data_IF_117240665093
#
_entry.id   IF_117240665093
#
_cell.length_a   1.000
_cell.length_b   1.000
_cell.length_c   1.000
_cell.angle_alpha   90.00
_cell.angle_beta   90.00
_cell.angle_gamma   90.00
#
_symmetry.space_group_name_H-M   'P 1'
#
loop_
_entity.id
_entity.type
_entity.pdbx_description
1 polymer ?
#
# COMPACT_ATOMS: atom_id res chain seq x y z
N UNK A 1 11.19 16.44 27.51
CA UNK A 1 9.63 15.90 27.25
C UNK A 1 9.89 15.27 25.98
N UNK A 2 9.55 13.83 25.96
CA UNK A 2 8.91 13.23 24.28
C UNK A 2 8.33 14.11 23.98
N UNK A 3 8.38 13.69 22.33
CA UNK A 3 7.10 14.30 21.62
C UNK A 3 6.94 13.58 20.86
N UNK A 4 5.50 13.72 20.33
CA UNK A 4 4.20 12.59 19.81
C UNK A 4 3.97 13.25 18.27
N UNK A 5 4.44 12.50 17.14
CA UNK A 5 3.17 13.76 15.77
C UNK A 5 2.27 12.37 15.46
N UNK A 6 1.48 12.92 15.19
CA UNK A 6 -0.18 12.26 14.86
C UNK A 6 0.01 12.83 13.08
N UNK A 7 -0.16 11.90 12.46
CA UNK A 7 -0.04 12.18 11.10
C UNK A 7 -1.38 11.60 10.80
N UNK A 8 -2.35 12.81 9.96
CA UNK A 8 -3.32 12.89 9.19
C UNK A 8 -3.79 12.80 8.12
N UNK A 9 -3.54 11.78 7.44
CA UNK A 9 -3.75 11.94 6.17
C UNK A 9 -5.20 12.59 5.74
N UNK A 10 -5.51 13.66 4.67
CA UNK A 10 -7.27 14.00 4.10
C UNK A 10 -7.00 14.47 2.67
N UNK A 11 -8.14 13.85 2.13
CA UNK A 11 -8.37 14.47 0.68
C UNK A 11 -10.08 14.07 0.77
N UNK A 12 -10.55 15.33 0.78
CA UNK A 12 -12.17 15.72 1.17
C UNK A 12 -12.42 15.23 1.73
N UNK A 13 -12.26 15.12 2.47
CA UNK A 13 -12.51 15.38 3.98
C UNK A 13 -13.33 16.06 5.32
N UNK A 14 -13.86 17.39 4.13
CA UNK A 14 -14.37 18.07 4.77
C UNK A 14 -15.07 18.25 6.16
N UNK A 15 -16.11 16.91 6.18
CA UNK A 15 -17.26 16.80 7.12
C UNK A 15 -16.34 16.14 8.52
N UNK A 16 -14.80 15.82 8.27
CA UNK A 16 -14.50 14.81 8.88
C UNK A 16 -13.40 15.36 9.76
N UNK A 17 -12.52 16.65 9.23
CA UNK A 17 -11.53 17.16 9.52
C UNK A 17 -11.60 17.64 10.68
N UNK A 18 -12.45 18.71 11.29
CA UNK A 18 -12.73 19.20 12.70
C UNK A 18 -12.51 18.53 13.82
N UNK A 19 -13.82 17.64 13.65
CA UNK A 19 -14.15 16.54 14.41
C UNK A 19 -13.13 15.82 14.59
N UNK A 20 -12.09 14.97 14.06
CA UNK A 20 -11.19 14.76 14.12
C UNK A 20 -9.93 15.36 14.77
N UNK A 21 -9.72 16.53 14.70
CA UNK A 21 -8.47 17.83 14.84
C UNK A 21 -8.93 17.74 16.43
N UNK A 22 -10.38 18.11 16.68
CA UNK A 22 -10.64 18.43 18.23
C UNK A 22 -10.15 16.66 19.02
N UNK A 23 -10.82 15.66 18.60
CA UNK A 23 -10.91 14.24 19.09
C UNK A 23 -9.36 14.20 19.45
N UNK A 24 -8.43 14.46 18.48
CA UNK A 24 -7.01 14.03 18.88
C UNK A 24 -6.19 14.67 19.63
N UNK A 25 -6.75 16.33 19.31
CA UNK A 25 -6.22 17.40 20.82
C UNK A 25 -6.76 16.92 21.74
N UNK A 26 -8.03 16.90 22.09
CA UNK A 26 -8.10 16.09 23.48
C UNK A 26 -7.82 14.98 24.35
N UNK A 27 -7.49 13.57 23.18
CA UNK A 27 -6.29 12.67 23.49
C UNK A 27 -5.23 13.30 24.25
N UNK A 28 -4.34 14.34 23.42
CA UNK A 28 -3.37 14.16 23.31
C UNK A 28 -3.13 15.19 24.90
N UNK A 29 -4.28 16.12 25.46
CA UNK A 29 -4.53 16.84 26.27
C UNK A 29 -4.51 16.06 27.52
N UNK A 30 -5.28 15.28 27.68
CA UNK A 30 -6.06 14.63 28.89
C UNK A 30 -5.08 13.30 28.93
N UNK A 31 -5.31 11.96 27.97
CA UNK A 31 -4.43 10.69 28.39
C UNK A 31 -2.57 10.78 28.47
N UNK A 32 -2.44 11.96 26.95
CA UNK A 32 -0.80 11.92 26.76
C UNK A 32 -0.57 13.28 27.17
N UNK A 33 -1.14 14.07 28.54
CA UNK A 33 -0.54 15.14 28.76
C UNK A 33 0.69 15.55 29.53
N UNK A 34 1.63 14.09 29.84
CA UNK A 34 3.13 14.09 29.96
C UNK A 34 3.93 14.31 28.73
N UNK A 35 3.28 14.50 27.31
CA UNK A 35 4.43 14.46 26.09
C UNK A 35 3.86 15.88 25.51
N UNK A 36 4.87 16.57 24.97
CA UNK A 36 4.66 17.09 23.55
C UNK A 36 4.15 16.75 22.61
N UNK A 37 3.58 17.69 22.20
CA UNK A 37 2.40 17.18 20.56
C UNK A 37 2.80 17.95 19.44
N UNK A 38 3.13 16.95 18.05
CA UNK A 38 2.28 18.03 17.08
C UNK A 38 1.41 16.99 16.29
N UNK A 39 -0.14 18.21 15.47
CA UNK A 39 -0.77 16.97 14.58
C UNK A 39 -0.18 17.64 13.45
N UNK A 40 0.11 16.65 12.42
CA UNK A 40 0.24 17.21 10.94
C UNK A 40 -1.04 16.64 10.45
N UNK A 41 -1.24 17.86 9.42
CA UNK A 41 -2.58 17.23 8.49
C UNK A 41 -1.59 17.66 7.22
N UNK A 42 -1.67 16.39 6.40
CA UNK A 42 -0.95 16.29 4.89
C UNK A 42 -2.26 16.48 3.71
N UNK A 43 -2.76 17.31 3.22
CA UNK A 43 -3.87 17.57 2.09
C UNK A 43 -3.25 17.05 1.13
N UNK A 44 -4.20 16.09 0.28
CA UNK A 44 -3.84 15.43 -0.64
C UNK A 44 -4.43 16.57 -1.92
N UNK A 45 -4.35 17.87 -2.33
CA UNK A 45 -4.98 18.53 -3.18
C UNK A 45 -6.91 18.17 -2.98
N UNK A 46 -7.38 18.78 -1.98
CA UNK A 46 -8.77 18.88 -1.45
C UNK A 46 -9.40 19.85 -2.32
N UNK A 47 -10.73 19.39 -2.73
CA UNK A 47 -11.21 20.56 -3.60
C UNK A 47 -12.57 20.97 -2.70
N UNK A 48 -13.22 20.06 -1.98
CA UNK A 48 -14.52 19.93 -1.08
C UNK A 48 -14.55 21.51 -0.02
N UNK A 49 -13.93 22.17 0.34
CA UNK A 49 -13.34 22.88 1.07
C UNK A 49 -12.33 22.17 2.58
N UNK A 50 -12.07 21.25 3.21
CA UNK A 50 -10.87 20.48 3.78
C UNK A 50 -10.06 21.59 3.91
N UNK A 51 -8.86 21.73 3.41
CA UNK A 51 -8.25 23.50 3.25
C UNK A 51 -8.42 24.05 3.97
N UNK A 52 -9.57 25.05 3.64
CA UNK A 52 -10.01 26.16 4.99
C UNK A 52 -9.93 25.76 6.15
N UNK A 53 -10.73 24.33 6.65
CA UNK A 53 -10.65 24.30 7.46
C UNK A 53 -9.64 23.79 8.20
N UNK A 54 -8.33 23.04 7.35
CA UNK A 54 -7.08 23.01 8.16
C UNK A 54 -6.59 24.26 8.33
N UNK A 55 -6.54 25.19 7.77
CA UNK A 55 -6.31 26.76 7.92
C UNK A 55 -6.29 27.36 9.19
N UNK A 56 -7.74 27.14 9.12
CA UNK A 56 -8.25 27.97 10.76
C UNK A 56 -8.02 27.22 11.73
N UNK A 57 -7.77 26.14 11.73
CA UNK A 57 -7.12 24.65 12.16
C UNK A 57 -5.90 25.11 12.69
N UNK A 58 -5.24 25.53 11.95
CA UNK A 58 -3.50 25.93 12.09
C UNK A 58 -3.58 27.32 12.88
N UNK A 59 -4.10 28.19 12.30
CA UNK A 59 -4.45 29.95 12.80
C UNK A 59 -4.86 29.42 14.50
N UNK A 60 -5.46 28.87 14.71
CA UNK A 60 -5.99 28.66 16.28
C UNK A 60 -4.83 27.84 17.24
N UNK A 61 -4.00 26.55 16.78
CA UNK A 61 -3.33 26.21 16.79
C UNK A 61 -1.72 25.89 16.63
N UNK A 62 -1.04 26.26 17.25
CA UNK A 62 0.24 26.34 16.58
C UNK A 62 1.03 24.55 16.79
N UNK A 63 0.14 23.75 17.44
CA UNK A 63 0.82 22.05 17.63
C UNK A 63 0.18 21.46 16.60
N UNK A 64 -1.10 22.37 15.87
CA UNK A 64 -1.71 21.59 14.37
C UNK A 64 -0.72 22.42 13.15
N UNK A 65 -0.29 21.53 12.54
CA UNK A 65 0.41 21.87 11.06
C UNK A 65 -0.36 21.44 10.11
N UNK A 66 0.41 21.97 8.52
CA UNK A 66 -0.32 21.56 7.42
C UNK A 66 0.73 21.38 6.75
N UNK A 67 0.48 20.36 5.49
CA UNK A 67 1.17 20.61 3.79
C UNK A 67 -0.05 20.03 3.13
N UNK A 68 -0.23 21.24 2.36
CA UNK A 68 -0.65 21.26 1.11
C UNK A 68 -0.11 20.61 0.00
N UNK A 69 -0.64 19.90 -0.59
CA UNK A 69 0.22 19.39 -2.10
C UNK A 69 -0.74 20.03 -3.48
N UNK A 70 0.13 20.07 -4.43
CA UNK A 70 0.06 20.83 -5.63
C UNK A 70 -0.93 19.81 -6.41
N UNK A 71 -1.02 18.43 -6.13
CA UNK A 71 -1.75 17.82 -7.11
C UNK A 71 -2.48 16.74 -6.05
N UNK A 72 -2.96 15.77 -6.34
CA UNK A 72 -3.54 14.23 -5.84
C UNK A 72 -2.36 13.41 -6.32
N UNK A 73 -1.50 13.06 -5.09
CA UNK A 73 -0.26 11.90 -5.20
C UNK A 73 -0.37 10.49 -4.72
N UNK A 74 -1.90 10.55 -4.88
CA UNK A 74 -2.70 9.11 -4.42
C UNK A 74 -2.24 8.82 -2.93
N UNK A 75 -3.43 7.67 -2.50
CA UNK A 75 -3.17 7.24 -1.24
C UNK A 75 -2.32 6.77 -0.57
N UNK A 76 -1.41 6.21 -1.32
CA UNK A 76 0.51 5.77 -1.01
C UNK A 76 1.46 6.93 -0.44
N UNK A 77 1.48 7.40 -1.42
CA UNK A 77 2.81 8.35 -1.47
C UNK A 77 2.13 9.82 -0.62
N UNK A 78 1.60 10.59 -0.51
CA UNK A 78 0.95 11.65 0.27
C UNK A 78 1.09 11.11 1.88
N UNK A 79 0.59 10.37 2.33
CA UNK A 79 0.81 9.88 3.67
C UNK A 79 2.43 8.85 4.10
N UNK A 80 2.98 8.27 3.64
CA UNK A 80 4.39 8.11 3.30
C UNK A 80 5.28 9.07 3.58
N UNK A 81 4.98 10.60 2.58
CA UNK A 81 5.72 11.21 2.33
C UNK A 81 5.61 12.32 4.07
N UNK A 82 4.30 12.43 4.35
CA UNK A 82 3.97 12.86 5.55
C UNK A 82 4.47 12.28 7.05
N UNK A 83 4.62 11.55 6.76
CA UNK A 83 5.40 10.28 7.88
C UNK A 83 6.79 10.85 8.09
N UNK A 84 7.67 11.00 6.45
CA UNK A 84 8.85 11.66 6.78
C UNK A 84 9.12 12.85 7.12
N UNK A 85 7.93 13.83 7.44
CA UNK A 85 7.75 15.32 7.65
C UNK A 85 7.62 15.41 9.26
N UNK A 86 6.91 14.23 10.25
CA UNK A 86 7.02 14.17 11.45
C UNK A 86 8.43 14.21 12.12
N UNK A 87 8.52 15.05 12.98
CA UNK A 87 9.24 15.42 13.97
C UNK A 87 9.63 14.94 15.82
N UNK A 88 7.94 14.19 16.13
CA UNK A 88 8.22 13.66 17.13
C UNK A 88 8.87 12.35 17.26
N UNK A 89 9.20 11.71 18.52
CA UNK A 89 10.07 10.91 18.86
C UNK A 89 10.00 9.59 18.06
N UNK A 90 7.88 9.59 18.48
CA UNK A 90 7.14 8.81 17.73
C UNK A 90 6.19 9.05 16.61
N UNK A 91 5.37 8.42 15.63
CA UNK A 91 4.44 8.86 15.00
C UNK A 91 3.47 7.74 14.72
N UNK A 92 2.32 8.18 14.80
CA UNK A 92 0.59 7.81 14.83
C UNK A 92 0.68 8.00 13.46
N UNK A 93 0.28 7.12 12.30
CA UNK A 93 -1.03 7.47 11.58
C UNK A 93 -2.05 6.86 11.30
N UNK A 94 -2.94 8.15 11.28
CA UNK A 94 -4.31 7.84 11.43
C UNK A 94 -5.13 8.49 10.47
N UNK A 95 -6.29 7.74 9.87
CA UNK A 95 -6.77 7.83 8.53
C UNK A 95 -7.89 9.20 9.50
N UNK A 96 -8.29 10.07 8.82
CA UNK A 96 -9.65 11.15 9.10
C UNK A 96 -10.69 10.60 9.28
N UNK A 97 -11.10 9.72 8.54
CA UNK A 97 -12.68 9.28 8.34
C UNK A 97 -13.09 8.30 9.72
N UNK A 98 -12.28 8.35 10.85
CA UNK A 98 -13.06 7.71 11.65
C UNK A 98 -13.32 5.94 11.83
N UNK A 99 -12.71 5.46 10.73
CA UNK A 99 -12.16 4.02 10.54
C UNK A 99 -11.58 3.25 11.20
N UNK A 100 -10.35 4.14 11.71
CA UNK A 100 -9.38 4.51 12.74
C UNK A 100 -9.52 4.59 14.06
N UNK A 101 -9.82 4.03 14.89
CA UNK A 101 -10.18 4.98 16.19
C UNK A 101 -9.53 5.11 16.54
N UNK A 102 -9.24 6.86 17.08
CA UNK A 102 -8.08 7.46 18.06
C UNK A 102 -8.09 7.36 19.25
N UNK A 103 -9.07 6.37 19.53
CA UNK A 103 -8.96 5.53 21.16
C UNK A 103 -7.96 4.85 21.69
N UNK A 104 -7.59 4.19 20.57
CA UNK A 104 -6.26 3.45 20.63
C UNK A 104 -4.85 3.97 20.57
N UNK A 105 -4.84 5.24 20.64
CA UNK A 105 -3.32 6.36 20.57
C UNK A 105 -3.09 5.95 21.87
N UNK A 106 -4.00 5.80 23.02
CA UNK A 106 -3.07 5.72 24.77
C UNK A 106 -2.22 4.12 24.61
N UNK A 107 -2.93 3.46 23.96
CA UNK A 107 -2.58 2.36 24.09
C UNK A 107 -1.04 1.68 23.13
N UNK A 108 -1.35 2.54 21.93
CA UNK A 108 -0.02 2.46 21.17
C UNK A 108 0.96 2.98 21.51
N UNK A 109 1.22 4.35 22.22
CA UNK A 109 1.71 4.76 23.16
C UNK A 109 2.25 3.94 24.42
N UNK A 110 1.97 3.37 25.21
CA UNK A 110 2.08 2.60 26.37
C UNK A 110 2.96 1.55 25.92
N UNK A 111 2.63 0.43 24.54
CA UNK A 111 3.13 -0.17 24.20
C UNK A 111 4.35 0.49 23.31
N UNK A 112 4.81 1.54 22.77
CA UNK A 112 6.05 1.75 22.41
C UNK A 112 6.71 2.20 23.96
N UNK A 113 6.25 2.81 24.52
CA UNK A 113 6.92 3.02 26.33
C UNK A 113 7.97 1.47 26.74
N UNK A 114 6.84 0.33 26.63
CA UNK A 114 7.65 -0.78 26.73
C UNK A 114 8.28 -1.00 25.91
N UNK A 115 9.17 -0.66 24.63
CA UNK A 115 10.21 -0.66 23.40
C UNK A 115 9.62 -1.38 22.45
N UNK A 116 8.39 -1.54 22.03
CA UNK A 116 7.88 -1.82 21.04
C UNK A 116 8.25 -0.74 19.87
N UNK A 117 8.93 -1.05 18.85
CA UNK A 117 9.22 -0.01 17.54
C UNK A 117 8.48 0.31 16.86
N UNK A 118 7.20 -0.50 16.32
CA UNK A 118 5.85 -0.63 15.68
C UNK A 118 5.16 -0.96 16.50
N UNK A 119 3.99 -0.62 16.35
CA UNK A 119 2.58 -0.87 17.27
C UNK A 119 1.37 -0.82 16.18
N UNK A 120 1.11 -2.06 15.16
CA UNK A 120 0.10 -2.00 14.11
C UNK A 120 -1.07 -2.30 14.32
N UNK A 121 -2.11 -1.73 14.14
CA UNK A 121 -3.42 -1.65 14.25
C UNK A 121 -3.88 -2.97 13.08
N UNK A 122 -4.37 -4.34 13.62
CA UNK A 122 -4.90 -4.95 12.65
C UNK A 122 -6.44 -4.89 13.03
N UNK A 123 -6.72 -5.21 11.63
CA UNK A 123 -8.66 -5.12 12.33
C UNK A 123 -9.16 -6.70 11.83
N UNK A 124 -9.99 -6.69 12.75
CA UNK A 124 -10.20 -8.35 13.35
C UNK A 124 -12.05 -8.60 12.52
N UNK A 125 -12.54 -8.00 11.79
CA UNK A 125 -13.45 -7.64 11.36
C UNK A 125 -13.96 -6.37 10.56
N UNK A 126 -14.72 -6.90 9.46
CA UNK A 126 -14.78 -5.79 7.98
C UNK A 126 -16.63 -6.32 8.07
N UNK A 127 -17.50 -5.33 8.17
CA UNK A 127 -18.46 -5.91 7.47
C UNK A 127 -19.27 -5.71 5.97
N UNK A 128 -18.15 -6.29 5.73
CA UNK A 128 -18.09 -6.42 4.03
C UNK A 128 -19.10 -7.71 3.63
N UNK A 129 -19.32 -7.64 2.16
CA UNK A 129 -20.02 -8.73 1.43
C UNK A 129 -19.23 -10.11 1.42
N UNK A 130 -19.54 -10.67 1.81
CA UNK A 130 -18.79 -12.34 1.84
C UNK A 130 -18.49 -12.87 0.86
N UNK A 131 -18.61 -12.42 -0.49
CA UNK A 131 -17.51 -12.78 -1.48
C UNK A 131 -16.46 -11.80 -1.74
N UNK A 132 -16.56 -10.27 -1.53
CA UNK A 132 -15.60 -9.92 -1.08
C UNK A 132 -14.23 -10.25 -0.49
N UNK A 133 -14.88 -10.78 0.47
CA UNK A 133 -14.12 -11.55 1.71
C UNK A 133 -13.19 -12.31 1.56
N UNK A 134 -13.88 -13.20 0.83
CA UNK A 134 -13.48 -14.30 0.48
C UNK A 134 -12.42 -14.17 -0.90
N UNK A 135 -12.71 -13.27 -1.71
CA UNK A 135 -11.68 -12.86 -2.78
C UNK A 135 -10.46 -12.32 -2.09
N UNK A 136 -10.65 -11.45 -0.96
CA UNK A 136 -9.36 -10.66 -0.41
C UNK A 136 -8.61 -12.19 0.75
N UNK A 137 -9.35 -12.82 0.89
CA UNK A 137 -8.78 -13.82 1.50
C UNK A 137 -7.61 -15.02 1.15
N UNK A 138 -8.80 -15.16 -0.19
CA UNK A 138 -7.77 -15.99 -1.50
C UNK A 138 -6.27 -15.20 -1.74
N UNK A 139 -6.75 -14.11 -1.88
CA UNK A 139 -5.32 -13.31 -2.23
C UNK A 139 -4.16 -13.25 -1.36
N UNK A 140 -4.88 -12.38 0.20
CA UNK A 140 -3.96 -12.79 1.32
C UNK A 140 -3.47 -14.41 1.34
N UNK A 141 -3.59 -15.19 1.16
CA UNK A 141 -3.29 -16.86 0.87
C UNK A 141 -2.29 -16.78 -0.20
N UNK A 142 -2.59 -16.04 -1.28
CA UNK A 142 -1.37 -16.40 -2.32
C UNK A 142 -0.10 -15.60 -2.24
N UNK A 143 -0.57 -14.16 -1.81
CA UNK A 143 0.52 -13.28 -1.58
C UNK A 143 1.49 -13.96 -0.24
N UNK A 144 0.96 -14.58 0.87
CA UNK A 144 1.23 -15.30 2.15
C UNK A 144 2.94 -15.85 1.71
N UNK A 145 2.11 -16.55 0.76
CA UNK A 145 2.87 -17.87 0.16
C UNK A 145 4.08 -17.70 -1.14
N UNK A 146 3.72 -16.70 -1.83
CA UNK A 146 4.22 -16.09 -2.75
C UNK A 146 5.27 -14.83 -2.75
N UNK A 147 4.88 -14.32 -1.35
CA UNK A 147 6.17 -13.36 -1.19
C UNK A 147 7.14 -13.55 -0.12
N UNK A 148 8.12 -13.01 -0.36
CA UNK A 148 9.59 -12.75 -0.05
C UNK A 148 9.92 -12.58 1.43
N UNK A 149 8.51 -11.55 1.57
CA UNK A 149 7.86 -11.07 2.81
C UNK A 149 7.04 -11.30 3.65
N UNK A 150 7.01 -11.97 4.73
CA UNK A 150 5.33 -11.98 5.65
C UNK A 150 4.78 -10.65 5.95
N UNK A 151 3.52 -10.89 4.59
CA UNK A 151 2.40 -9.38 4.79
C UNK A 151 1.73 -9.68 5.86
N UNK A 152 1.67 -8.38 6.52
CA UNK A 152 0.74 -8.96 7.65
C UNK A 152 -0.58 -8.35 7.09
N UNK A 153 -1.61 -9.69 7.57
CA UNK A 153 -2.81 -9.29 6.99
C UNK A 153 -3.64 -8.32 8.20
N UNK A 154 -4.96 -8.09 7.21
CA UNK A 154 -5.61 -7.12 7.31
C UNK A 154 -5.24 -5.15 7.98
N UNK A 155 -3.83 -5.53 7.94
CA UNK A 155 -3.00 -3.89 8.03
C UNK A 155 -3.01 -3.29 7.11
N UNK A 156 -3.47 -1.90 7.78
CA UNK A 156 -3.67 -0.78 6.65
C UNK A 156 -2.71 0.63 6.91
N UNK A 157 -1.96 0.29 7.76
CA UNK A 157 -0.89 1.51 7.82
C UNK A 157 -1.31 2.29 9.45
N UNK A 158 -2.57 2.49 9.80
CA UNK A 158 -2.74 2.70 10.95
C UNK A 158 -1.98 2.21 12.35
N UNK A 159 -1.34 2.84 13.03
CA UNK A 159 -0.17 2.41 13.64
C UNK A 159 0.93 3.55 14.41
N UNK A 160 1.56 3.26 15.07
CA UNK A 160 2.42 4.42 16.15
C UNK A 160 3.73 3.36 15.44
N UNK A 161 4.59 4.44 14.99
CA UNK A 161 5.93 4.40 14.48
C UNK A 161 6.86 4.88 15.13
N UNK A 162 8.28 4.10 15.69
CA UNK A 162 9.28 4.67 16.52
C UNK A 162 10.20 5.78 15.75
N UNK A 163 10.61 6.87 16.17
CA UNK A 163 11.33 7.55 15.06
C UNK A 163 12.40 6.59 14.84
N UNK A 164 13.39 5.72 14.98
CA UNK A 164 14.23 5.04 14.38
C UNK A 164 13.64 4.34 12.89
N UNK A 165 12.44 4.05 12.87
CA UNK A 165 11.84 3.68 11.81
C UNK A 165 11.28 4.71 10.66
N UNK A 166 11.44 5.95 10.92
CA UNK A 166 10.97 6.68 10.51
C UNK A 166 12.43 7.56 9.86
N UNK A 167 13.30 7.40 10.69
CA UNK A 167 14.55 7.89 9.80
C UNK A 167 14.58 6.72 8.96
N UNK A 168 14.81 5.43 9.19
CA UNK A 168 14.84 4.39 7.87
C UNK A 168 14.00 4.54 6.46
N UNK A 169 12.42 5.27 6.74
CA UNK A 169 11.72 5.70 5.78
C UNK A 169 12.18 6.72 4.63
N UNK A 170 12.85 7.51 6.01
CA UNK A 170 13.61 8.75 4.86
C UNK A 170 14.71 8.50 4.01
N UNK A 171 15.48 7.29 4.63
CA UNK A 171 16.56 6.84 3.94
C UNK A 171 16.21 5.91 2.60
N UNK A 172 15.00 5.28 2.83
CA UNK A 172 14.42 4.58 2.09
C UNK A 172 14.74 5.06 -0.17
N UNK A 173 13.89 6.59 -0.18
CA UNK A 173 14.13 7.35 -1.09
C UNK A 173 13.30 6.23 -2.22
N UNK A 174 12.37 5.81 -1.81
CA UNK A 174 11.56 4.35 -2.67
C UNK A 174 10.25 5.94 -3.73
N UNK A 175 10.52 6.21 -4.87
CA UNK A 175 10.05 6.89 -5.47
C UNK A 175 8.02 6.54 -5.25
N UNK A 176 8.00 4.86 -5.09
CA UNK A 176 6.60 4.49 -5.30
C UNK A 176 6.35 3.55 -3.71
N UNK A 177 6.47 4.41 -2.51
CA UNK A 177 6.29 3.98 -0.77
C UNK A 177 5.25 3.03 -1.06
N UNK A 178 5.40 1.63 -0.48
CA UNK A 178 4.16 0.78 -0.16
C UNK A 178 4.08 0.73 1.27
N UNK A 179 3.84 1.38 1.98
CA UNK A 179 4.11 1.62 3.57
C UNK A 179 3.92 -0.06 4.47
N UNK A 180 3.03 -0.81 3.96
CA UNK A 180 2.82 -2.04 4.21
C UNK A 180 3.57 -3.04 4.00
N UNK A 181 4.13 -2.93 3.00
CA UNK A 181 5.40 -3.89 2.42
C UNK A 181 6.30 -3.63 3.23
N UNK A 182 6.91 -2.06 3.10
CA UNK A 182 8.60 -2.25 4.00
C UNK A 182 8.05 -2.31 5.61
N UNK A 183 6.97 -2.33 6.23
CA UNK A 183 6.24 -2.51 7.31
C UNK A 183 7.13 -4.28 8.07
N UNK A 184 6.55 -4.86 6.61
CA UNK A 184 6.37 -6.51 6.95
C UNK A 184 8.29 -6.67 6.42
N UNK A 185 8.38 -6.33 5.79
CA UNK A 185 9.96 -6.01 5.64
C UNK A 185 10.94 -6.05 6.37
N UNK A 186 10.53 -5.07 6.99
CA UNK A 186 11.39 -4.99 8.36
C UNK A 186 11.12 -5.06 9.02
N UNK A 187 9.91 -5.51 10.06
CA UNK A 187 9.48 -5.78 11.06
C UNK A 187 9.95 -6.86 11.84
N UNK A 188 10.61 -7.48 11.58
CA UNK A 188 12.01 -8.50 12.09
C UNK A 188 12.87 -7.88 12.65
N UNK A 189 13.64 -6.80 11.95
CA UNK A 189 14.62 -6.13 12.64
C UNK A 189 14.23 -4.67 13.74
N UNK A 190 12.52 -5.10 14.11
CA UNK A 190 12.07 -3.89 14.99
C UNK A 190 11.43 -4.89 15.78
N UNK A 191 11.12 -4.44 16.87
CA UNK A 191 10.12 -5.14 17.94
C UNK A 191 8.90 -4.43 17.49
N UNK A 192 7.79 -5.31 17.08
CA UNK A 192 6.92 -4.95 16.74
C UNK A 192 5.33 -5.64 17.87
N UNK A 193 4.38 -4.71 17.51
CA UNK A 193 3.32 -5.58 18.09
C UNK A 193 1.98 -5.09 17.74
N UNK A 194 0.86 -6.39 17.23
CA UNK A 194 -0.40 -5.80 16.80
C UNK A 194 -1.19 -5.67 18.17
N UNK A 195 -2.01 -4.65 17.91
CA UNK A 195 -3.36 -4.64 18.57
C UNK A 195 -4.07 -4.63 16.92
N UNK A 196 -5.13 -5.53 17.92
CA UNK A 196 -6.28 -6.10 17.53
C UNK A 196 -7.56 -4.72 17.37
N UNK A 197 -8.35 -4.34 16.51
CA UNK A 197 -9.51 -3.45 16.65
C UNK A 197 -10.67 -3.95 15.55
N UNK A 198 -11.92 -3.99 16.04
CA UNK A 198 -13.15 -3.86 15.18
C UNK A 198 -12.94 -2.29 14.36
N UNK A 199 -13.51 -2.58 13.48
CA UNK A 199 -13.52 -1.21 12.43
C UNK A 199 -14.60 -0.40 12.85
N UNK A 200 -14.71 0.56 13.09
CA UNK A 200 -15.99 1.41 12.81
C UNK A 200 -16.52 1.98 11.80
N UNK A 201 -17.67 2.13 11.39
CA UNK A 201 -18.24 2.60 10.15
C UNK A 201 -17.71 4.06 10.02
N UNK A 202 -17.51 4.29 8.70
CA UNK A 202 -17.18 5.89 8.30
C UNK A 202 -18.34 6.38 8.84
N UNK A 203 -17.55 7.53 9.69
CA UNK A 203 -18.35 8.67 10.02
C UNK A 203 -19.34 9.65 9.32
N UNK A 204 -18.85 10.19 7.87
CA UNK A 204 -19.36 11.05 7.27
C UNK A 204 -18.50 10.85 5.60
N UNK A 205 -18.34 10.84 4.92
CA UNK A 205 -18.47 11.13 3.40
C UNK A 205 -18.10 9.95 2.73
N UNK A 206 -17.69 9.50 1.58
CA UNK A 206 -17.91 8.70 0.71
C UNK A 206 -16.27 8.03 0.44
N UNK A 207 -16.10 6.78 0.43
CA UNK A 207 -15.00 6.08 -0.09
C UNK A 207 -14.55 7.10 -1.67
N UNK A 208 -13.39 6.94 -1.82
CA UNK A 208 -13.09 7.81 -3.29
C UNK A 208 -12.11 6.16 -3.75
N UNK A 209 -11.91 5.33 -2.95
CA UNK A 209 -11.19 3.81 -3.58
C UNK A 209 -11.81 3.18 -4.99
N UNK A 210 -12.06 2.99 -6.06
CA UNK A 210 -12.39 2.59 -6.94
C UNK A 210 -12.03 1.32 -7.03
N UNK A 211 -12.48 -0.11 -8.52
CA UNK A 211 -11.89 -0.83 -9.17
C UNK A 211 -10.31 -0.65 -9.63
N UNK A 212 -9.73 0.61 -10.07
CA UNK A 212 -8.82 0.73 -11.29
C UNK A 212 -7.73 0.90 -9.66
N UNK A 213 -7.84 2.03 -8.80
CA UNK A 213 -7.18 1.93 -7.57
C UNK A 213 -6.81 0.93 -6.67
N UNK A 214 -7.75 -0.38 -6.16
CA UNK A 214 -7.86 -1.47 -5.77
C UNK A 214 -6.75 -2.10 -6.77
N UNK A 215 -6.60 -2.40 -7.83
CA UNK A 215 -5.87 -3.38 -8.76
C UNK A 215 -4.52 -2.73 -8.80
N UNK A 216 -4.18 -1.58 -8.93
CA UNK A 216 -2.92 -0.50 -8.54
C UNK A 216 -2.62 -1.23 -7.45
N UNK A 217 -3.25 -0.78 -6.49
CA UNK A 217 -2.81 -1.12 -5.32
C UNK A 217 -2.21 -2.35 -5.03
N UNK A 218 -3.24 -3.43 -5.77
CA UNK A 218 -2.73 -4.95 -5.54
C UNK A 218 -1.40 -5.87 -6.88
N UNK A 219 -1.07 -5.20 -7.54
CA UNK A 219 -0.64 -5.01 -8.98
C UNK A 219 0.96 -4.50 -8.16
N UNK A 220 0.85 -3.09 -7.71
CA UNK A 220 2.09 -2.25 -6.73
C UNK A 220 2.37 -3.33 -5.77
N UNK A 221 1.57 -4.23 -4.61
CA UNK A 221 2.19 -5.09 -3.73
C UNK A 221 2.71 -6.43 -4.77
N UNK A 222 2.25 -6.92 -5.40
CA UNK A 222 2.61 -8.17 -6.33
C UNK A 222 4.09 -7.80 -6.67
N UNK A 223 4.17 -6.61 -7.95
CA UNK A 223 5.16 -6.43 -8.46
C UNK A 223 6.56 -5.97 -7.63
N UNK A 224 5.95 -5.88 -6.82
CA UNK A 224 7.12 -5.20 -5.46
C UNK A 224 7.96 -6.37 -4.54
N UNK A 225 6.62 -7.06 -4.33
CA UNK A 225 7.60 -7.86 -3.16
C UNK A 225 7.12 -9.14 -3.62
N UNK A 226 7.06 -9.59 -4.98
CA UNK A 226 6.85 -11.38 -5.17
C UNK A 226 7.60 -11.54 -6.77
N UNK A 227 8.47 -12.77 -6.28
CA UNK A 227 9.26 -12.81 -7.78
C UNK A 227 8.96 -13.93 -8.34
N UNK A 228 7.61 -14.85 -7.88
CA UNK A 228 6.86 -15.59 -8.37
C UNK A 228 6.20 -16.13 -9.91
N UNK A 229 5.82 -14.76 -9.53
CA UNK A 229 4.89 -14.54 -10.96
C UNK A 229 5.92 -14.45 -12.19
N UNK A 230 7.33 -14.05 -12.74
CA UNK A 230 8.07 -14.30 -13.06
C UNK A 230 8.76 -15.25 -13.18
N UNK A 231 8.73 -16.04 -11.98
CA UNK A 231 9.57 -17.72 -11.37
C UNK A 231 8.26 -18.42 -12.51
N UNK A 232 7.17 -18.20 -12.10
CA UNK A 232 6.43 -19.46 -13.16
C UNK A 232 6.08 -19.26 -14.38
N UNK A 233 6.04 -17.73 -15.16
CA UNK A 233 6.24 -17.63 -16.29
C UNK A 233 7.84 -18.05 -17.09
N UNK A 234 9.22 -17.94 -16.42
CA UNK A 234 9.89 -18.57 -16.88
C UNK A 234 9.80 -20.12 -17.10
N UNK A 235 9.58 -21.13 -15.91
CA UNK A 235 9.32 -22.20 -15.52
C UNK A 235 8.37 -22.76 -16.66
N UNK A 236 7.20 -21.84 -16.85
CA UNK A 236 5.80 -22.26 -17.69
C UNK A 236 6.63 -22.14 -19.30
N UNK A 237 6.90 -21.00 -19.87
CA UNK A 237 7.52 -20.85 -20.63
C UNK A 237 8.26 -22.05 -21.28
N UNK A 238 9.70 -22.22 -20.14
CA UNK A 238 10.71 -23.10 -20.56
C UNK A 238 10.05 -24.98 -21.08
N UNK A 239 8.70 -24.74 -20.09
CA UNK A 239 8.40 -26.64 -19.83
C UNK A 239 7.41 -26.75 -21.39
N UNK A 240 6.78 -25.40 -21.65
CA UNK A 240 6.20 -25.55 -22.45
C UNK A 240 7.24 -25.14 -23.92
N UNK A 241 8.17 -24.54 -23.57
CA UNK A 241 8.67 -24.71 -25.60
C UNK A 241 9.41 -25.66 -25.23
N UNK A 242 10.03 -26.54 -24.68
CA UNK A 242 10.63 -27.77 -24.50
C UNK A 242 9.53 -28.74 -25.31
N UNK A 243 8.84 -29.03 -24.45
CA UNK A 243 7.25 -29.61 -25.25
C UNK A 243 7.16 -29.38 -26.40
N UNK A 244 6.99 -28.20 -27.19
CA UNK A 244 6.71 -27.79 -28.34
C UNK A 244 7.93 -28.14 -29.16
N UNK A 245 9.15 -27.92 -29.08
CA UNK A 245 10.44 -28.11 -29.33
C UNK A 245 10.54 -29.74 -29.78
N UNK A 246 10.24 -30.38 -28.68
CA UNK A 246 10.04 -32.03 -28.69
C UNK A 246 9.05 -32.51 -30.06
N UNK A 247 7.79 -31.98 -30.05
CA UNK A 247 6.51 -32.44 -30.78
C UNK A 247 7.20 -32.23 -32.43
N UNK A 248 7.74 -30.62 -32.39
CA UNK A 248 8.57 -29.98 -33.59
C UNK A 248 9.44 -31.28 -34.54
N UNK A 249 10.42 -31.38 -33.26
CA UNK A 249 11.51 -32.72 -33.83
C UNK A 249 10.57 -33.84 -33.89
N UNK A 250 9.87 -34.46 -33.54
CA UNK A 250 8.81 -35.65 -33.61
C UNK A 250 8.44 -35.56 -35.13
N UNK A 251 7.68 -34.75 -35.56
CA UNK A 251 7.35 -34.28 -36.53
C UNK A 251 8.45 -34.27 -38.24
N UNK A 252 9.14 -33.52 -37.21
CA UNK A 252 10.13 -33.23 -38.55
C UNK A 252 10.97 -34.87 -39.32
N UNK A 253 11.08 -35.14 -38.14
CA UNK A 253 11.78 -36.85 -38.72
C UNK A 253 10.49 -37.64 -39.18
N UNK A 254 9.29 -37.75 -38.43
CA UNK A 254 8.25 -38.57 -39.36
C UNK A 254 8.15 -37.79 -40.49
N UNK A 255 7.97 -36.78 -40.87
CA UNK A 255 8.12 -35.91 -42.21
C UNK A 255 9.14 -36.26 -42.97
N UNK A 256 10.19 -36.88 -42.40
CA UNK A 256 11.24 -37.67 -43.13
C UNK A 256 11.45 -38.87 -43.69
N UNK A 257 10.81 -39.52 -43.31
CA UNK A 257 10.73 -40.64 -42.93
C UNK A 257 9.53 -41.33 -43.64
N UNK A 258 8.51 -40.27 -43.91
CA UNK A 258 6.90 -40.59 -44.47
C UNK A 258 6.89 -39.16 -45.48
N UNK A 259 7.59 -39.13 -46.31
CA UNK A 259 7.22 -37.84 -47.02
C UNK A 259 6.10 -37.66 -47.76
N UNK A 260 4.95 -38.18 -47.88
CA UNK A 260 4.18 -38.42 -48.69
C UNK A 260 2.70 -38.75 -48.07
N UNK A 261 2.64 -39.11 -46.46
CA UNK A 261 1.36 -39.37 -46.16
C UNK A 261 1.25 -38.67 -44.95
N UNK A 262 1.90 -36.88 -45.04
CA UNK A 262 0.83 -36.28 -44.36
C UNK A 262 -0.10 -35.15 -45.06
N UNK A 263 -1.65 -35.70 -44.74
CA UNK A 263 -2.67 -35.09 -44.90
C UNK A 263 -2.72 -34.13 -44.42
N UNK A 264 -3.32 -32.91 -44.84
CA UNK A 264 -3.01 -31.45 -43.91
C UNK A 264 -4.07 -30.80 -43.33
N UNK A 265 -4.30 -31.49 -41.95
CA UNK A 265 -4.95 -30.83 -41.14
C UNK A 265 -4.70 -29.91 -40.20
N UNK A 266 -5.22 -28.85 -40.77
CA UNK A 266 -4.96 -27.27 -40.80
C UNK A 266 -5.57 -26.57 -39.37
N UNK A 267 -6.61 -27.51 -38.75
CA UNK A 267 -7.48 -27.22 -37.77
C UNK A 267 -6.59 -27.36 -36.38
N UNK A 268 -5.79 -28.26 -36.04
CA UNK A 268 -5.02 -28.75 -34.90
C UNK A 268 -3.72 -27.44 -35.06
N UNK A 269 -3.45 -26.75 -36.59
CA UNK A 269 -2.54 -25.79 -36.00
C UNK A 269 -3.04 -24.11 -35.82
N UNK A 270 -4.45 -24.31 -36.35
CA UNK A 270 -4.53 -23.15 -36.04
C UNK A 270 -5.39 -23.05 -34.58
N UNK A 271 -5.92 -24.46 -34.14
CA UNK A 271 -5.79 -24.30 -32.31
C UNK A 271 -4.69 -23.89 -31.40
N UNK A 272 -3.55 -24.43 -32.09
CA UNK A 272 -2.02 -24.16 -31.66
C UNK A 272 -1.87 -23.33 -31.13
N UNK A 273 -1.76 -22.31 -32.91
CA UNK A 273 -1.22 -21.30 -32.95
C UNK A 273 -2.14 -20.10 -31.85
N UNK A 274 -3.56 -20.27 -32.04
CA UNK A 274 -4.24 -19.27 -31.13
C UNK A 274 -3.93 -19.97 -30.29
N UNK A 275 -3.80 -20.92 -29.21
CA UNK A 275 -3.50 -21.18 -28.04
C UNK A 275 -2.11 -20.44 -27.51
N UNK A 276 -1.23 -20.80 -28.00
CA UNK A 276 -0.08 -20.25 -28.01
C UNK A 276 0.44 -18.96 -27.88
N UNK A 277 -0.47 -18.13 -28.51
CA UNK A 277 -0.60 -16.94 -29.02
C UNK A 277 -1.11 -16.05 -27.80
N UNK A 278 -2.13 -16.70 -27.56
CA UNK A 278 -3.17 -16.10 -26.01
C UNK A 278 -2.23 -16.19 -25.20
N UNK A 279 -1.52 -17.52 -24.76
CA UNK A 279 -0.63 -17.50 -23.51
C UNK A 279 0.38 -16.25 -23.59
N UNK A 280 1.17 -16.45 -24.68
CA UNK A 280 2.30 -15.70 -25.01
C UNK A 280 1.43 -14.03 -24.55
N UNK A 281 0.95 -13.75 -24.87
CA UNK A 281 -0.12 -12.28 -25.04
C UNK A 281 -0.41 -11.91 -23.21
N UNK A 282 -0.75 -13.32 -22.41
CA UNK A 282 -0.48 -12.83 -21.10
C UNK A 282 0.56 -12.46 -20.51
N UNK A 283 1.13 -13.53 -20.61
CA UNK A 283 2.55 -13.17 -20.13
C UNK A 283 3.43 -12.08 -20.49
N UNK A 284 3.24 -11.64 -21.84
CA UNK A 284 4.00 -10.01 -21.94
C UNK A 284 3.06 -9.24 -21.40
N UNK A 285 1.77 -9.42 -21.74
CA UNK A 285 1.43 -8.07 -20.21
C UNK A 285 1.36 -7.89 -18.74
N UNK A 286 2.02 -9.57 -18.48
CA UNK A 286 2.24 -9.20 -16.97
C UNK A 286 3.88 -8.88 -17.16
N UNK A 287 4.42 -9.02 -17.84
CA UNK A 287 5.97 -8.50 -18.18
C UNK A 287 6.26 -6.80 -17.83
N UNK A 288 4.42 -6.67 -19.10
CA UNK A 288 4.30 -4.97 -18.50
C UNK A 288 4.45 -4.35 -18.13
N UNK A 289 3.41 -4.84 -16.38
CA UNK A 289 3.73 -4.53 -15.00
C UNK A 289 5.12 -4.35 -14.34
N UNK A 290 5.40 -5.29 -14.32
CA UNK A 290 7.07 -5.13 -14.36
C UNK A 290 7.76 -3.81 -14.67
N UNK A 291 7.67 -3.63 -16.16
CA UNK A 291 8.42 -3.17 -16.50
C UNK A 291 8.20 -1.38 -16.33
N UNK A 292 6.69 -1.69 -16.08
CA UNK A 292 5.83 -0.33 -15.56
C UNK A 292 6.47 0.05 -14.18
N UNK A 293 6.20 -0.82 -13.38
CA UNK A 293 6.71 -0.57 -12.18
C UNK A 293 8.28 0.19 -12.23
N UNK A 294 9.26 -0.81 -13.24
CA UNK A 294 10.92 -0.75 -12.66
C UNK A 294 11.14 1.28 -13.54
N UNK A 295 10.14 1.27 -14.88
CA UNK A 295 10.77 2.86 -15.15
C UNK A 295 10.13 4.07 -14.34
N UNK A 296 9.07 3.77 -13.47
CA UNK A 296 8.48 4.37 -12.38
C UNK A 296 9.31 4.88 -11.14
N UNK A 297 10.39 3.63 -10.70
CA UNK A 297 11.36 3.89 -9.79
C UNK A 297 12.65 4.51 -10.80
N UNK A 298 12.84 4.04 -11.41
CA UNK A 298 13.83 4.85 -12.63
C UNK A 298 14.12 6.14 -12.55
N UNK A 299 12.32 6.70 -13.10
CA UNK A 299 12.23 8.09 -13.05
C UNK A 299 12.48 9.01 -12.40
N UNK A 300 11.96 7.89 -11.19
CA UNK A 300 12.72 8.93 -9.82
C UNK A 300 12.16 10.34 -9.20
N UNK A 301 10.69 10.54 -9.42
CA UNK A 301 9.93 11.61 -9.20
C UNK A 301 9.99 11.46 -7.97
N UNK A 302 9.95 13.30 -7.28
CA UNK A 302 9.60 13.15 -6.36
C UNK A 302 8.15 12.83 -5.75
N UNK A 303 8.34 12.04 -4.31
CA UNK A 303 7.43 11.63 -4.21
C UNK A 303 5.71 12.58 -3.74
N UNK A 304 6.22 13.27 -3.33
CA UNK A 304 5.36 14.49 -3.40
C UNK A 304 6.17 16.00 -3.61
N UNK A 305 5.25 16.77 -4.42
CA UNK A 305 5.71 18.25 -4.41
C UNK A 305 4.74 19.12 -3.61
N UNK A 306 5.01 20.18 -3.01
CA UNK A 306 4.31 20.73 -1.82
C UNK A 306 3.87 22.13 -2.65
N UNK A 307 2.69 22.64 -2.02
CA UNK A 307 2.12 23.83 -2.66
C UNK A 307 2.51 24.77 -1.55
N UNK A 308 2.53 24.72 0.09
CA UNK A 308 3.01 25.35 1.16
C UNK A 308 2.63 24.46 1.77
N UNK A 309 3.58 25.00 3.47
CA UNK A 309 3.00 24.49 4.99
C UNK A 309 2.76 25.44 5.30
N UNK A 310 2.10 25.21 6.66
CA UNK A 310 1.95 26.12 8.08
C UNK A 310 2.05 25.28 9.34
N UNK A 311 2.56 26.44 10.31
CA UNK A 311 2.98 26.53 11.23
C UNK A 311 4.43 25.25 11.39
N UNK A 312 5.56 25.55 10.80
CA UNK A 312 6.88 24.35 10.52
C UNK A 312 7.79 24.97 11.39
#
# INVERSE_FOLDING_TARGET
MKKISILVPTYNEKENVEAMAERLTDILQTALNRYDYEILFIDNCSTDGTRDIIEKLCAKNKKIKAIFNVTNFGQFNSPFYGMCQTTGDCTVSICCDFQDPPELIPSFVEAWEQGYKIVSGIKTSSKERGFIYFLRTCYYKMIKNMSSVRMIEHFTGFGLYDKTFIALLRELHDPIPFLRGIVAEYCSGFNMLEVEYEQPKRRAGKTHNNFYTLYDAMMLSFTSYTKIGLRIATLLGFIIGSLSFLVALVFFVLKLIRWNSFSAGYVPIIIMICLLGSIQLFFIGFLGEYVLNINTRIINRPVVVEERRINF
#
